data_IF_622658147883
#
_entry.id   IF_622658147883
#
_cell.length_a   1.000
_cell.length_b   1.000
_cell.length_c   1.000
_cell.angle_alpha   90.00
_cell.angle_beta   90.00
_cell.angle_gamma   90.00
#
_symmetry.space_group_name_H-M   'P 1'
#
loop_
_entity.id
_entity.type
_entity.pdbx_description
1 polymer ?
#
# COMPACT_ATOMS: atom_id res chain seq x y z
N UNK A 1 8.57 -22.81 0.69
CA UNK A 1 9.68 -21.56 0.52
C UNK A 1 10.31 -22.23 -0.84
N UNK A 2 10.64 -23.35 -1.01
CA UNK A 2 11.62 -24.02 -2.21
C UNK A 2 11.03 -23.83 -3.60
N UNK A 3 9.87 -23.92 -3.95
CA UNK A 3 8.77 -23.71 -4.66
C UNK A 3 8.77 -22.24 -5.52
N UNK A 4 9.15 -21.77 -4.53
CA UNK A 4 8.65 -19.93 -4.18
C UNK A 4 10.04 -19.45 -4.82
N UNK A 5 11.44 -19.98 -4.57
CA UNK A 5 12.09 -19.25 -4.81
C UNK A 5 13.16 -19.70 -6.55
N UNK A 6 12.40 -20.12 -7.16
CA UNK A 6 12.55 -20.82 -8.79
C UNK A 6 12.10 -19.30 -9.76
N UNK A 7 13.30 -19.14 -10.29
CA UNK A 7 13.14 -18.08 -11.45
C UNK A 7 12.41 -19.04 -13.00
N UNK A 8 11.04 -18.56 -13.44
CA UNK A 8 10.18 -19.44 -14.40
C UNK A 8 11.49 -19.59 -15.79
N UNK A 9 11.20 -20.29 -16.27
CA UNK A 9 11.61 -19.87 -17.76
C UNK A 9 11.17 -19.19 -18.49
N UNK A 10 12.12 -18.36 -19.38
CA UNK A 10 11.60 -16.50 -19.73
C UNK A 10 11.11 -15.73 -19.18
N UNK A 11 11.08 -16.15 -17.18
CA UNK A 11 10.57 -15.19 -16.82
C UNK A 11 11.77 -14.69 -16.18
N UNK A 12 11.24 -13.71 -14.74
CA UNK A 12 12.08 -13.22 -13.79
C UNK A 12 11.54 -13.37 -12.53
N UNK A 13 13.08 -13.39 -10.97
CA UNK A 13 12.59 -13.73 -10.13
C UNK A 13 13.30 -12.81 -9.50
N UNK A 14 13.85 -11.82 -8.94
CA UNK A 14 15.19 -10.88 -7.92
C UNK A 14 14.80 -10.15 -7.68
N UNK A 15 15.27 -9.90 -6.46
CA UNK A 15 15.50 -8.92 -5.83
C UNK A 15 16.71 -8.03 -5.75
N UNK A 16 16.54 -6.32 -5.00
CA UNK A 16 17.50 -5.69 -5.24
C UNK A 16 17.19 -4.40 -3.88
N UNK A 17 17.99 -4.02 -3.78
CA UNK A 17 17.91 -2.19 -3.15
C UNK A 17 18.74 -1.33 -3.94
N UNK A 18 17.71 -0.35 -4.21
CA UNK A 18 18.18 0.47 -5.33
C UNK A 18 18.16 2.06 -4.13
N UNK A 19 19.42 2.93 -4.77
CA UNK A 19 19.34 4.27 -4.12
C UNK A 19 18.75 5.30 -4.33
N UNK A 20 17.34 5.21 -3.53
CA UNK A 20 16.43 6.41 -3.93
C UNK A 20 16.56 7.70 -2.91
N UNK A 21 16.49 9.10 -3.36
CA UNK A 21 16.68 9.68 -2.32
C UNK A 21 17.60 9.86 -0.81
N UNK A 22 18.94 9.64 -0.58
CA UNK A 22 19.58 9.04 0.18
C UNK A 22 19.41 7.67 1.14
N UNK A 23 18.46 6.85 0.40
CA UNK A 23 18.16 5.94 1.14
C UNK A 23 18.22 4.50 0.35
N UNK A 24 18.58 3.29 0.98
CA UNK A 24 18.62 1.57 -0.05
C UNK A 24 16.85 1.81 0.38
N UNK A 25 16.25 1.21 -0.59
CA UNK A 25 15.18 0.62 -1.25
C UNK A 25 15.08 -0.44 -1.54
N UNK A 26 14.11 -1.79 -0.95
CA UNK A 26 13.91 -2.86 -1.30
C UNK A 26 13.03 -2.73 -2.28
N UNK A 27 13.34 -3.93 -3.47
CA UNK A 27 12.08 -3.88 -4.57
C UNK A 27 12.18 -5.77 -4.33
N UNK A 28 11.03 -6.44 -5.10
CA UNK A 28 10.90 -7.96 -5.44
C UNK A 28 10.54 -7.99 -6.87
N UNK A 29 10.90 -8.17 -8.15
CA UNK A 29 10.68 -8.17 -9.14
C UNK A 29 10.16 -9.93 -9.65
N UNK A 30 9.26 -10.16 -9.86
CA UNK A 30 8.31 -11.19 -10.05
C UNK A 30 7.62 -11.60 -11.43
N UNK A 31 8.02 -12.17 -12.86
CA UNK A 31 6.95 -12.40 -13.42
C UNK A 31 7.18 -13.71 -14.03
N UNK A 32 6.28 -14.60 -14.62
CA UNK A 32 6.65 -15.97 -15.35
C UNK A 32 6.99 -15.81 -16.79
N UNK A 33 6.97 -14.56 -17.49
CA UNK A 33 7.25 -14.53 -18.67
C UNK A 33 7.90 -12.42 -18.60
N UNK A 34 9.41 -11.92 -18.91
CA UNK A 34 9.71 -10.79 -18.60
C UNK A 34 9.28 -9.95 -19.57
N UNK A 35 8.45 -10.39 -20.70
CA UNK A 35 7.99 -9.81 -21.56
C UNK A 35 6.46 -9.15 -21.14
N UNK A 36 5.82 -9.50 -20.05
CA UNK A 36 4.71 -9.32 -19.61
C UNK A 36 4.45 -7.58 -19.25
N UNK A 37 3.28 -6.92 -19.78
CA UNK A 37 3.45 -5.73 -18.70
C UNK A 37 3.62 -5.61 -17.69
N UNK A 38 3.97 -4.70 -17.00
CA UNK A 38 4.79 -4.38 -15.62
C UNK A 38 3.75 -3.92 -14.41
N UNK A 39 3.59 -4.49 -13.62
CA UNK A 39 2.57 -4.10 -12.49
C UNK A 39 3.54 -3.69 -11.23
N UNK A 40 3.83 -2.41 -10.45
CA UNK A 40 3.89 -1.86 -9.67
C UNK A 40 3.10 -2.13 -8.52
N UNK A 41 3.01 -2.52 -7.44
CA UNK A 41 2.60 -2.92 -6.67
C UNK A 41 2.66 -1.86 -5.39
N UNK A 42 1.66 -1.10 -4.44
CA UNK A 42 2.43 0.05 -3.34
C UNK A 42 1.31 -0.62 -2.61
N UNK A 43 1.76 -0.83 -1.41
CA UNK A 43 1.32 -1.21 -0.09
C UNK A 43 0.31 0.12 0.74
N UNK A 44 -0.15 -0.91 1.21
CA UNK A 44 -0.94 0.14 2.64
C UNK A 44 -0.44 0.77 3.54
N UNK A 45 -0.75 1.39 4.21
CA UNK A 45 -0.25 1.88 6.16
C UNK A 45 -0.80 3.56 5.67
N UNK A 46 0.39 4.53 6.04
CA UNK A 46 1.73 4.13 5.35
C UNK A 46 2.75 2.71 6.26
N UNK A 47 3.77 2.62 5.42
CA UNK A 47 4.66 1.96 6.48
C UNK A 47 4.12 -0.02 6.60
N UNK A 48 3.05 -0.05 5.60
CA UNK A 48 2.64 -1.46 6.18
C UNK A 48 3.25 -2.48 4.77
N UNK A 49 4.58 -2.60 4.66
CA UNK A 49 5.36 -3.71 3.64
C UNK A 49 4.85 -4.90 3.71
N UNK A 50 4.75 -5.43 2.29
CA UNK A 50 4.28 -6.78 2.18
C UNK A 50 5.10 -7.84 1.96
N UNK A 51 7.07 -7.19 1.70
CA UNK A 51 7.60 -8.02 1.33
C UNK A 51 7.45 -9.42 1.80
N UNK A 52 7.16 -9.87 2.97
CA UNK A 52 7.37 -10.75 4.08
C UNK A 52 6.41 -12.07 3.50
N UNK A 53 4.88 -11.68 2.94
CA UNK A 53 3.82 -12.50 1.95
C UNK A 53 3.49 -12.18 0.68
N UNK A 54 3.99 -11.15 0.18
CA UNK A 54 3.87 -10.79 -1.45
C UNK A 54 3.64 -11.76 -2.15
N UNK A 55 4.54 -12.67 -1.92
CA UNK A 55 4.39 -14.31 -3.08
C UNK A 55 3.23 -15.04 -3.08
N UNK A 56 2.42 -14.53 -1.88
CA UNK A 56 1.04 -15.10 -2.09
C UNK A 56 0.31 -14.72 -2.55
N UNK A 57 -0.03 -13.35 -3.34
CA UNK A 57 -1.24 -12.03 -4.11
C UNK A 57 -0.10 -12.62 -5.37
N UNK A 58 1.28 -11.73 -5.42
CA UNK A 58 2.04 -11.31 -6.58
C UNK A 58 2.00 -12.84 -8.16
N UNK A 59 2.28 -13.82 -7.39
CA UNK A 59 1.85 -15.40 -8.10
C UNK A 59 1.15 -15.55 -8.96
N UNK A 60 -0.05 -15.08 -8.38
CA UNK A 60 -1.38 -15.08 -9.20
C UNK A 60 -1.59 -14.56 -10.10
N UNK A 61 -0.33 -13.24 -10.09
CA UNK A 61 -0.74 -12.26 -11.22
C UNK A 61 0.50 -12.32 -11.99
N UNK A 62 1.05 -13.34 -11.94
CA UNK A 62 2.73 -13.54 -12.59
C UNK A 62 2.52 -14.18 -13.92
N UNK A 63 1.26 -14.84 -14.26
CA UNK A 63 1.28 -15.42 -15.53
C UNK A 63 0.71 -14.20 -16.58
N UNK A 64 0.36 -12.95 -16.07
CA UNK A 64 0.06 -11.89 -17.29
C UNK A 64 0.69 -10.32 -16.82
N UNK A 65 1.50 -10.45 -15.49
CA UNK A 65 2.40 -9.10 -15.61
C UNK A 65 3.35 -9.32 -14.86
N UNK A 66 4.92 -8.93 -15.32
CA UNK A 66 5.52 -8.91 -14.36
C UNK A 66 5.44 -7.83 -13.08
N UNK A 67 5.21 -8.44 -12.14
CA UNK A 67 4.87 -7.78 -10.49
C UNK A 67 6.37 -7.30 -10.29
N UNK A 68 6.05 -6.09 -9.44
CA UNK A 68 7.53 -5.34 -8.44
C UNK A 68 6.32 -5.27 -7.71
N UNK A 69 6.84 -5.62 -6.32
CA UNK A 69 6.53 -5.00 -4.91
C UNK A 69 7.73 -4.05 -4.71
N UNK A 70 7.86 -3.30 -4.06
CA UNK A 70 8.09 -2.13 -3.34
C UNK A 70 8.05 -1.60 -1.97
N UNK A 71 9.09 -2.01 -0.97
CA UNK A 71 9.15 -1.33 0.83
C UNK A 71 9.21 0.22 0.44
N UNK A 72 8.45 0.96 0.63
CA UNK A 72 8.58 2.30 0.44
C UNK A 72 9.26 2.37 1.85
N UNK A 73 9.59 3.76 1.34
CA UNK A 73 10.47 4.49 2.40
C UNK A 73 10.31 4.29 4.03
N UNK A 74 11.30 4.08 4.42
CA UNK A 74 11.52 3.88 5.97
C UNK A 74 10.49 2.78 6.82
N UNK A 75 10.16 1.54 5.47
CA UNK A 75 9.78 0.75 6.36
C UNK A 75 10.07 -0.85 5.90
N UNK A 76 9.47 -1.87 6.14
CA UNK A 76 9.88 -3.34 5.79
C UNK A 76 10.96 -3.30 5.59
N UNK A 77 11.75 -3.95 4.32
CA UNK A 77 13.31 -3.91 3.89
C UNK A 77 13.99 -2.71 4.15
N UNK A 78 13.36 -1.69 3.62
CA UNK A 78 13.54 -0.29 3.04
C UNK A 78 13.99 0.20 4.69
N UNK A 79 13.71 -0.78 6.01
CA UNK A 79 14.14 0.73 7.66
C UNK A 79 14.90 1.03 7.22
N UNK A 80 15.33 2.26 7.40
CA UNK A 80 16.78 2.58 7.95
C UNK A 80 16.50 3.85 9.35
N UNK A 81 17.16 2.94 10.36
CA UNK A 81 16.98 4.05 11.77
C UNK A 81 17.62 5.39 11.53
N UNK A 82 18.64 5.05 10.83
CA UNK A 82 19.32 6.77 10.57
C UNK A 82 18.31 7.47 9.86
N UNK A 83 17.29 7.15 9.35
CA UNK A 83 15.92 8.77 8.53
C UNK A 83 14.90 8.38 9.54
N UNK A 84 14.84 8.05 10.39
CA UNK A 84 13.26 8.24 11.44
C UNK A 84 13.53 9.90 11.56
N UNK A 85 14.49 10.62 11.87
CA UNK A 85 14.07 11.89 12.00
C UNK A 85 13.42 13.04 10.82
N UNK A 86 13.66 12.39 9.62
CA UNK A 86 13.24 12.70 7.94
C UNK A 86 11.82 12.83 8.40
N UNK A 87 11.35 14.58 7.94
CA UNK A 87 10.06 14.66 7.74
C UNK A 87 9.59 13.86 6.50
N UNK A 88 8.41 12.68 6.62
CA UNK A 88 7.86 12.26 5.11
C UNK A 88 6.60 13.55 4.91
N UNK A 89 7.10 13.87 3.70
CA UNK A 89 6.36 14.71 2.91
C UNK A 89 6.02 14.38 1.78
N UNK A 90 4.70 15.11 1.00
CA UNK A 90 4.04 14.33 -0.18
C UNK A 90 5.17 14.63 -1.33
N UNK A 91 5.86 15.83 -1.05
CA UNK A 91 6.84 15.71 -2.40
C UNK A 91 7.95 14.53 -2.19
N UNK A 92 8.58 14.14 -1.12
CA UNK A 92 9.40 12.91 -0.78
C UNK A 92 9.41 12.08 -1.29
N UNK A 93 7.66 11.73 -1.29
CA UNK A 93 7.07 10.32 -1.37
C UNK A 93 6.73 10.16 -3.18
N UNK A 94 6.56 11.54 -3.42
CA UNK A 94 6.29 11.59 -5.55
C UNK A 94 7.75 11.72 -5.77
N UNK A 95 8.41 11.99 -5.62
CA UNK A 95 10.03 12.05 -6.13
C UNK A 95 10.78 11.00 -5.93
N UNK A 96 10.00 10.29 -4.92
CA UNK A 96 10.68 8.05 -4.56
C UNK A 96 9.98 7.48 -5.22
N UNK A 97 8.48 7.83 -5.27
CA UNK A 97 8.33 7.04 -6.38
C UNK A 97 8.20 7.20 -8.15
N UNK A 98 8.50 8.28 -8.13
CA UNK A 98 8.81 8.32 -9.70
C UNK A 98 10.69 8.17 -10.08
N UNK A 99 11.12 8.39 -9.01
CA UNK A 99 12.95 7.25 -8.86
C UNK A 99 12.58 5.74 -8.83
N UNK A 100 11.96 5.12 -8.82
CA UNK A 100 11.54 3.80 -8.50
C UNK A 100 10.58 3.59 -10.07
N UNK A 101 9.81 4.19 -10.40
CA UNK A 101 9.32 3.83 -11.44
C UNK A 101 9.65 4.33 -12.79
N UNK A 102 10.58 5.20 -13.13
CA UNK A 102 11.79 4.96 -13.91
C UNK A 102 12.99 4.19 -13.73
N UNK A 103 13.63 3.65 -12.99
CA UNK A 103 14.21 2.48 -12.14
C UNK A 103 13.49 0.77 -12.88
N UNK A 104 12.76 1.16 -12.81
CA UNK A 104 11.62 -0.34 -13.07
C UNK A 104 11.21 -0.48 -14.42
N UNK A 105 11.08 0.97 -15.30
CA UNK A 105 11.33 0.81 -16.45
C UNK A 105 12.50 0.38 -17.51
N UNK A 106 13.45 2.03 -16.87
CA UNK A 106 14.48 1.52 -17.78
C UNK A 106 15.56 -0.15 -17.45
N UNK A 107 14.82 -1.07 -16.36
CA UNK A 107 15.63 -2.19 -15.83
C UNK A 107 14.68 -3.22 -16.27
N UNK A 108 13.56 -3.18 -16.94
CA UNK A 108 12.91 -4.28 -17.55
C UNK A 108 12.53 -3.78 -19.06
N UNK A 109 13.68 -2.41 -19.29
CA UNK A 109 12.82 -1.99 -20.96
C UNK A 109 11.48 -2.10 -21.07
N UNK A 110 10.79 -1.05 -20.46
CA UNK A 110 9.55 -0.85 -20.73
C UNK A 110 9.23 0.86 -21.06
N UNK A 111 8.15 1.16 -21.70
CA UNK A 111 8.02 2.68 -21.45
C UNK A 111 6.91 3.02 -20.33
N UNK A 112 5.87 2.16 -20.17
CA UNK A 112 5.00 2.69 -19.37
C UNK A 112 4.57 1.22 -18.28
N UNK A 113 4.18 1.50 -17.27
CA UNK A 113 3.86 0.48 -16.17
C UNK A 113 2.15 0.86 -15.75
N UNK A 114 1.70 -0.48 -14.93
CA UNK A 114 0.30 0.19 -14.18
C UNK A 114 0.42 0.02 -12.51
N UNK A 115 0.26 0.92 -12.16
CA UNK A 115 -0.01 1.22 -10.34
C UNK A 115 -1.09 0.00 -10.10
N UNK A 116 -0.87 -0.84 -9.14
CA UNK A 116 -1.89 -1.13 -8.23
C UNK A 116 -1.58 -0.72 -6.69
N UNK A 117 -2.36 0.30 -6.34
CA UNK A 117 -2.57 0.77 -4.80
C UNK A 117 -3.24 0.12 -4.13
N UNK A 118 -3.00 0.02 -2.94
CA UNK A 118 -4.24 -0.49 -2.00
C UNK A 118 -3.72 0.30 -0.77
N UNK A 119 -5.11 0.46 -0.23
CA UNK A 119 -5.29 1.46 1.25
C UNK A 119 -4.48 3.21 0.94
N UNK A 120 -3.11 3.09 1.54
CA UNK A 120 -2.51 4.22 1.85
C UNK A 120 -2.11 4.34 0.54
N UNK A 121 -1.86 3.15 -0.35
CA UNK A 121 -0.97 2.78 -1.40
C UNK A 121 -1.91 3.41 -3.22
N UNK A 122 -3.41 3.39 -2.67
CA UNK A 122 -4.10 4.29 -3.30
C UNK A 122 -4.27 5.43 -3.70
N UNK A 123 -3.92 6.07 -2.60
CA UNK A 123 -3.65 7.75 -2.24
C UNK A 123 -2.45 8.04 -3.25
N UNK A 124 -1.25 7.28 -3.18
CA UNK A 124 -0.32 7.77 -3.77
C UNK A 124 0.20 7.42 -5.12
N UNK A 125 -0.44 6.15 -5.27
CA UNK A 125 -1.19 5.72 -6.88
C UNK A 125 -1.38 6.69 -7.43
N UNK A 126 -2.79 6.89 -6.91
CA UNK A 126 -3.44 8.00 -7.69
C UNK A 126 -2.65 9.42 -8.09
N UNK A 127 -1.85 9.68 -6.63
CA UNK A 127 -0.74 10.74 -6.85
C UNK A 127 0.05 10.76 -8.10
N UNK A 128 1.03 9.77 -8.10
CA UNK A 128 1.70 9.69 -8.97
C UNK A 128 1.18 9.56 -10.74
N UNK A 129 0.27 8.79 -10.50
CA UNK A 129 -0.60 9.11 -11.80
C UNK A 129 -0.85 9.99 -12.69
N UNK A 130 -1.19 11.11 -11.47
CA UNK A 130 -1.59 12.28 -11.52
C UNK A 130 -0.35 13.75 -12.19
N UNK A 131 0.37 13.23 -11.20
CA UNK A 131 1.41 13.89 -11.44
C UNK A 131 2.40 13.87 -12.45
N UNK A 132 2.42 12.66 -13.07
CA UNK A 132 3.68 11.78 -13.92
C UNK A 132 3.00 10.83 -14.97
N UNK A 133 1.56 11.39 -15.69
CA UNK A 133 1.04 10.67 -16.55
C UNK A 133 2.03 9.96 -17.65
N UNK A 134 2.71 10.63 -17.90
CA UNK A 134 3.82 9.79 -18.97
C UNK A 134 4.57 8.35 -19.10
N UNK A 135 4.29 7.94 -17.51
CA UNK A 135 5.27 6.93 -16.92
C UNK A 135 4.01 5.89 -16.63
N UNK A 136 2.96 5.76 -16.70
CA UNK A 136 1.58 5.13 -16.61
C UNK A 136 1.13 4.61 -17.58
N UNK A 137 0.31 3.64 -17.73
CA UNK A 137 -0.95 3.29 -18.77
C UNK A 137 -2.33 2.91 -18.05
N UNK A 138 -2.23 2.28 -17.01
CA UNK A 138 -3.20 2.30 -16.01
C UNK A 138 -2.76 2.62 -14.33
N UNK A 139 -3.78 3.14 -13.56
CA UNK A 139 -4.28 2.60 -12.22
C UNK A 139 -5.28 2.32 -11.77
N UNK A 140 -5.09 1.55 -10.60
CA UNK A 140 -6.08 0.45 -10.20
C UNK A 140 -6.08 0.68 -8.86
N UNK A 141 -6.84 1.01 -8.20
CA UNK A 141 -6.98 1.69 -6.52
C UNK A 141 -8.09 0.38 -6.41
N UNK A 142 -7.44 -0.39 -4.79
CA UNK A 142 -8.15 -1.06 -3.96
C UNK A 142 -8.24 -0.70 -2.49
N UNK A 143 -9.82 -0.55 -1.58
CA UNK A 143 -9.18 -0.26 -0.76
C UNK A 143 -9.77 1.28 -0.75
N UNK A 144 -10.28 2.03 -1.77
CA UNK A 144 -9.71 3.23 -1.87
C UNK A 144 -10.10 4.16 -0.94
N UNK A 145 -8.99 5.09 -1.16
CA UNK A 145 -9.14 6.20 -0.49
C UNK A 145 -9.61 7.88 -0.95
N UNK A 146 -10.77 8.20 -1.21
CA UNK A 146 -10.74 9.44 -1.95
C UNK A 146 -10.87 11.02 -1.15
N UNK A 147 -11.03 11.11 -0.18
CA UNK A 147 -11.20 11.75 0.27
C UNK A 147 -10.93 11.51 2.39
N UNK A 148 -10.42 12.07 2.81
CA UNK A 148 -9.94 11.50 4.10
C UNK A 148 -11.07 11.82 4.98
N UNK A 149 -11.29 13.25 4.85
CA UNK A 149 -12.15 14.24 5.94
C UNK A 149 -13.27 13.86 5.66
N UNK A 150 -14.06 13.40 4.52
CA UNK A 150 -15.49 12.83 4.09
C UNK A 150 -15.30 11.37 4.42
N UNK A 151 -14.49 10.82 4.10
CA UNK A 151 -14.80 9.54 4.90
C UNK A 151 -14.77 9.25 6.22
N UNK A 152 -13.92 10.20 6.89
CA UNK A 152 -14.08 10.11 8.78
C UNK A 152 -15.19 10.87 9.07
N UNK A 153 -15.95 11.38 9.05
CA UNK A 153 -17.51 11.85 9.07
C UNK A 153 -18.71 11.02 8.63
N UNK A 154 -18.04 10.64 7.44
CA UNK A 154 -19.18 9.21 7.17
C UNK A 154 -19.23 8.04 8.29
N UNK A 155 -18.00 7.93 8.45
CA UNK A 155 -17.76 6.63 9.12
C UNK A 155 -18.35 7.44 10.99
N UNK A 156 -18.30 8.79 11.57
CA UNK A 156 -18.58 9.10 12.28
C UNK A 156 -20.04 9.09 12.29
N UNK A 157 -20.87 9.19 11.56
CA UNK A 157 -22.67 9.17 11.53
C UNK A 157 -22.58 7.84 11.83
N UNK A 158 -21.98 6.99 10.66
CA UNK A 158 -22.59 5.53 11.17
C UNK A 158 -21.98 5.12 12.65
N UNK A 159 -21.18 5.70 13.12
CA UNK A 159 -20.53 5.32 14.53
C UNK A 159 -21.87 6.03 15.08
N UNK A 160 -22.15 6.75 15.36
CA UNK A 160 -23.16 7.41 16.14
C UNK A 160 -24.44 6.95 16.33
N UNK A 161 -24.71 5.95 15.14
CA UNK A 161 -26.27 5.40 15.06
C UNK A 161 -25.86 3.94 15.91
N UNK A 162 -24.82 3.34 15.67
CA UNK A 162 -24.20 1.74 16.20
C UNK A 162 -24.31 2.51 17.95
N UNK A 163 -23.78 3.27 18.07
CA UNK A 163 -23.45 3.88 19.65
C UNK A 163 -24.60 3.91 20.11
N UNK A 164 -26.37 4.00 19.74
CA UNK A 164 -27.49 4.56 19.95
C UNK A 164 -27.95 4.11 21.27
N UNK A 165 -27.58 4.86 22.54
CA UNK A 165 -28.13 4.34 23.95
C UNK A 165 -27.00 3.87 24.28
N UNK A 166 -25.48 4.46 24.35
CA UNK A 166 -24.51 4.05 25.00
C UNK A 166 -23.80 5.40 24.95
N UNK A 167 -23.93 6.10 26.11
CA UNK A 167 -23.62 7.16 26.41
C UNK A 167 -21.91 7.65 26.54
N UNK A 168 -21.24 6.54 26.91
CA UNK A 168 -19.66 6.43 27.31
C UNK A 168 -19.27 6.10 25.40
N UNK A 169 -19.82 5.72 24.93
CA UNK A 169 -19.19 5.88 23.63
C UNK A 169 -19.46 6.93 22.58
N UNK A 170 -20.32 7.38 22.31
CA UNK A 170 -21.30 8.45 22.17
C UNK A 170 -20.20 9.67 22.61
N UNK A 171 -19.76 10.03 23.75
CA UNK A 171 -19.26 10.92 24.32
C UNK A 171 -17.48 10.76 23.30
N UNK A 172 -17.27 9.61 23.60
CA UNK A 172 -15.37 9.30 23.29
C UNK A 172 -16.09 9.62 21.21
N UNK A 173 -17.24 9.72 20.47
CA UNK A 173 -17.28 9.38 19.11
C UNK A 173 -16.95 11.08 18.91
N UNK A 174 -17.59 12.24 20.06
CA UNK A 174 -18.14 13.58 20.10
C UNK A 174 -16.42 14.38 20.05
N UNK A 175 -15.85 13.39 20.88
CA UNK A 175 -14.00 13.71 21.08
C UNK A 175 -13.10 13.69 19.57
N UNK A 176 -13.99 12.67 18.96
CA UNK A 176 -12.88 12.60 17.57
C UNK A 176 -12.74 13.56 16.49
N UNK A 177 -11.53 14.35 16.11
CA UNK A 177 -11.57 15.29 14.77
C UNK A 177 -10.83 14.54 14.47
N UNK A 178 -11.60 15.11 13.10
CA UNK A 178 -11.22 14.20 11.74
C UNK A 178 -10.06 14.98 10.72
N UNK A 179 -9.61 16.19 11.48
CA UNK A 179 -8.87 16.86 11.06
C UNK A 179 -7.38 16.20 10.35
N UNK A 180 -7.00 15.23 11.19
CA UNK A 180 -5.50 14.54 11.29
C UNK A 180 -5.43 13.05 11.34
N UNK A 181 -4.79 12.55 10.26
CA UNK A 181 -4.11 11.18 10.42
C UNK A 181 -3.69 10.75 11.38
N UNK A 182 -3.65 10.07 12.71
CA UNK A 182 -2.91 10.06 14.10
C UNK A 182 -3.44 8.93 14.20
N UNK A 183 -2.30 7.87 14.40
CA UNK A 183 -2.20 6.67 15.22
C UNK A 183 -3.43 6.64 16.51
N UNK A 184 -3.61 7.37 16.92
CA UNK A 184 -4.49 7.68 18.26
C UNK A 184 -5.64 7.65 17.15
N UNK A 185 -6.46 8.58 16.72
CA UNK A 185 -7.52 8.60 15.99
C UNK A 185 -7.97 6.98 15.40
N UNK A 186 -7.00 6.82 14.44
CA UNK A 186 -6.90 4.97 13.63
C UNK A 186 -7.22 3.84 14.87
N UNK A 187 -6.87 4.71 16.04
CA UNK A 187 -6.39 3.15 17.06
C UNK A 187 -8.07 3.44 17.79
N UNK A 188 -8.45 4.86 17.89
CA UNK A 188 -10.00 5.13 18.70
C UNK A 188 -10.93 4.36 17.68
N UNK A 189 -10.87 4.70 16.21
CA UNK A 189 -12.17 4.10 15.29
C UNK A 189 -11.92 2.26 15.00
N UNK A 190 -10.64 1.99 15.30
CA UNK A 190 -10.57 0.85 15.07
C UNK A 190 -11.60 0.22 16.42
N UNK A 191 -11.62 0.51 17.54
CA UNK A 191 -12.03 0.16 18.97
C UNK A 191 -13.48 0.32 18.62
N UNK A 192 -14.34 1.52 18.06
CA UNK A 192 -15.54 1.33 18.26
C UNK A 192 -16.09 0.42 17.03
N UNK A 193 -15.22 0.17 15.83
CA UNK A 193 -15.82 -0.42 14.96
C UNK A 193 -15.75 -2.40 15.53
N UNK A 194 -14.67 -2.43 16.21
CA UNK A 194 -14.61 -4.03 17.21
C UNK A 194 -15.86 -4.14 18.38
N UNK A 195 -15.77 -2.82 18.80
CA UNK A 195 -17.45 -2.94 20.04
C UNK A 195 -18.48 -3.45 19.15
N UNK A 196 -18.56 -2.81 17.69
CA UNK A 196 -20.18 -3.18 17.57
C UNK A 196 -20.07 -4.17 16.13
N UNK A 197 -18.86 -4.87 16.16
CA UNK A 197 -18.81 -5.55 15.08
C UNK A 197 -18.64 -5.42 14.00
N UNK A 198 -17.98 -4.37 13.62
CA UNK A 198 -18.06 -3.90 11.95
C UNK A 198 -16.40 -4.11 11.82
N UNK A 199 -15.70 -4.57 12.51
CA UNK A 199 -14.02 -5.04 12.38
C UNK A 199 -14.17 -6.15 11.35
N UNK A 200 -13.17 -6.02 10.28
CA UNK A 200 -13.13 -6.40 9.21
C UNK A 200 -12.08 -8.00 9.54
N UNK A 201 -11.53 -7.42 10.62
CA UNK A 201 -10.50 -9.22 11.41
C UNK A 201 -11.74 -9.85 12.49
N UNK A 202 -12.72 -9.53 12.56
CA UNK A 202 -12.94 -9.58 14.25
C UNK A 202 -14.64 -10.98 13.99
N UNK A 203 -14.84 -10.67 12.50
CA UNK A 203 -16.15 -11.91 11.81
C UNK A 203 -15.99 -13.30 11.58
N UNK A 204 -14.70 -13.73 12.09
CA UNK A 204 -14.47 -15.25 12.04
C UNK A 204 -14.50 -15.50 10.38
N UNK A 205 -14.48 -14.66 9.47
CA UNK A 205 -14.34 -14.94 7.83
C UNK A 205 -13.41 -15.96 8.11
N UNK A 206 -13.38 -17.47 8.00
CA UNK A 206 -12.69 -18.16 7.38
C UNK A 206 -11.88 -17.66 6.03
N UNK A 207 -10.86 -16.90 6.40
CA UNK A 207 -9.68 -16.79 5.30
C UNK A 207 -8.69 -17.97 5.14
N UNK A 208 -9.72 -19.19 4.76
CA UNK A 208 -8.51 -20.40 4.14
C UNK A 208 -7.98 -19.65 3.03
N UNK A 209 -6.80 -19.37 3.80
CA UNK A 209 -5.84 -18.90 2.49
C UNK A 209 -5.08 -20.49 1.98
N UNK A 210 -6.11 -20.73 1.16
CA UNK A 210 -5.66 -21.74 0.25
C UNK A 210 -4.70 -21.34 -0.50
#
# INVERSE_FOLDING_TARGET
RAIYNRTPDGGINESMYIDINGTKQWIHVYGEDIDNPVLLYLHGGPGSSTSDIDYIFTRKWADVYTVVTWDQRNCGKSYDAQQNDIVLTRELFLTDGKKITKFILDYLSKDKLTILGHSWGSIYGANLALEYPEYYECFIGTGQLVDYIENEEAFRQEALLWAEGDKETLEFINQLTPDRITMEHITARNAIMQKYGYDMMANGSDYNLM
#
